data_IF_178728005338
#
_entry.id   IF_178728005338
#
_cell.length_a   1.000
_cell.length_b   1.000
_cell.length_c   1.000
_cell.angle_alpha   90.00
_cell.angle_beta   90.00
_cell.angle_gamma   90.00
#
_symmetry.space_group_name_H-M   'P 1'
#
loop_
_entity.id
_entity.type
_entity.pdbx_description
1 polymer ?
#
# COMPACT_ATOMS: atom_id res chain seq x y z
N UNK A 1 8.18 35.39 -1.32
CA UNK A 1 9.52 35.66 -1.70
C UNK A 1 10.65 34.26 -1.01
N UNK A 2 10.89 34.72 -0.07
CA UNK A 2 11.72 34.47 1.20
C UNK A 2 11.23 33.52 2.05
N UNK A 3 9.51 32.75 2.17
CA UNK A 3 9.14 31.77 3.17
C UNK A 3 8.70 30.89 2.32
N UNK A 4 8.62 30.97 0.89
CA UNK A 4 8.64 29.66 0.31
C UNK A 4 10.00 29.13 0.04
N UNK A 5 11.25 29.61 -0.14
CA UNK A 5 12.12 29.54 -0.23
C UNK A 5 12.57 28.40 1.20
N UNK A 6 12.17 28.98 2.13
CA UNK A 6 12.51 28.13 3.84
C UNK A 6 12.02 27.11 3.80
N UNK A 7 10.21 27.10 3.33
CA UNK A 7 9.32 25.97 3.45
C UNK A 7 9.99 24.64 2.39
N UNK A 8 10.15 25.57 0.96
CA UNK A 8 11.06 24.31 0.40
C UNK A 8 12.46 23.88 0.47
N UNK A 9 13.16 24.71 1.75
CA UNK A 9 14.25 24.06 2.34
C UNK A 9 13.97 23.18 3.40
N UNK A 10 13.62 23.31 4.18
CA UNK A 10 12.95 22.49 5.58
C UNK A 10 12.37 21.39 5.06
N UNK A 11 11.56 21.20 3.44
CA UNK A 11 11.35 20.42 3.35
C UNK A 11 11.73 18.87 2.61
N UNK A 12 13.16 19.79 2.05
CA UNK A 12 14.53 19.04 1.35
C UNK A 12 14.84 18.42 2.08
N UNK A 13 15.35 19.57 3.37
CA UNK A 13 16.01 19.24 4.48
C UNK A 13 15.17 18.21 5.28
N UNK A 14 13.95 17.97 5.30
CA UNK A 14 13.75 16.26 6.46
C UNK A 14 13.12 15.35 5.24
N UNK A 15 13.61 15.25 3.66
CA UNK A 15 13.84 14.36 3.05
C UNK A 15 14.86 13.87 2.70
N UNK A 16 16.10 14.80 3.11
CA UNK A 16 17.18 14.88 2.69
C UNK A 16 18.04 14.51 4.16
N UNK A 17 17.32 14.30 5.15
CA UNK A 17 18.66 14.55 6.35
C UNK A 17 17.76 12.49 6.60
N UNK A 18 16.78 11.90 6.79
CA UNK A 18 17.07 10.63 6.97
C UNK A 18 17.66 9.99 5.95
N UNK A 19 17.71 10.54 4.54
CA UNK A 19 18.65 9.85 3.51
C UNK A 19 19.80 10.02 3.94
N UNK A 20 20.54 11.37 4.32
CA UNK A 20 21.60 11.16 4.79
C UNK A 20 21.91 10.75 5.90
N UNK A 21 21.04 10.68 6.69
CA UNK A 21 21.44 9.59 7.95
C UNK A 21 21.95 8.42 8.03
N UNK A 22 20.15 7.96 6.73
CA UNK A 22 21.07 6.27 6.50
C UNK A 22 21.96 6.47 5.25
N UNK A 23 22.91 7.28 4.74
CA UNK A 23 23.73 6.90 3.72
C UNK A 23 24.93 7.33 4.92
N UNK A 24 25.55 8.02 6.06
CA UNK A 24 26.16 8.55 6.73
C UNK A 24 26.10 7.04 7.97
N UNK A 25 24.91 6.34 8.52
CA UNK A 25 24.78 5.02 8.95
C UNK A 25 25.04 4.21 8.18
N UNK A 26 24.72 4.35 6.97
CA UNK A 26 25.85 2.73 6.16
C UNK A 26 26.90 3.13 5.72
N UNK A 27 27.95 4.93 5.89
CA UNK A 27 28.93 4.79 5.85
C UNK A 27 29.35 4.53 6.58
N UNK A 28 29.52 4.85 7.90
CA UNK A 28 30.08 4.83 9.39
C UNK A 28 30.10 3.26 9.71
N UNK A 29 29.06 2.52 8.94
CA UNK A 29 28.94 1.14 9.47
C UNK A 29 30.09 0.28 8.12
N UNK A 30 29.97 0.95 7.13
CA UNK A 30 31.38 0.95 6.13
C UNK A 30 32.75 0.98 6.83
N UNK A 31 32.90 2.11 7.65
CA UNK A 31 33.82 2.19 8.02
C UNK A 31 34.46 1.37 9.23
N UNK A 32 33.72 0.80 9.88
CA UNK A 32 33.30 0.35 11.31
C UNK A 32 33.91 -1.28 10.64
N UNK A 33 33.28 -2.01 9.77
CA UNK A 33 32.97 -3.53 9.24
C UNK A 33 33.81 -3.76 8.18
N UNK A 34 34.65 -3.37 7.59
CA UNK A 34 35.29 -3.60 6.73
C UNK A 34 35.14 -4.30 5.43
N UNK A 35 35.42 -4.45 4.60
CA UNK A 35 35.04 -4.71 2.53
C UNK A 35 34.25 -6.02 2.74
N UNK A 36 34.90 -7.05 3.84
CA UNK A 36 34.48 -8.69 3.71
C UNK A 36 32.99 -9.10 3.91
N UNK A 37 31.38 -8.58 3.68
CA UNK A 37 30.82 -9.06 4.33
C UNK A 37 30.62 -10.91 3.47
N UNK A 38 29.71 -11.48 4.21
CA UNK A 38 29.42 -12.67 3.94
C UNK A 38 29.58 -13.38 2.67
N UNK A 39 28.81 -12.32 1.50
CA UNK A 39 28.44 -12.71 0.45
C UNK A 39 29.48 -11.37 -1.05
N UNK A 40 30.25 -11.51 -0.69
CA UNK A 40 31.28 -10.40 -1.32
C UNK A 40 30.89 -10.34 -2.92
N UNK A 41 30.70 -11.50 -3.59
CA UNK A 41 31.26 -11.15 -4.80
C UNK A 41 29.74 -11.34 -5.99
N UNK A 42 28.36 -11.06 -5.77
CA UNK A 42 27.20 -11.50 -6.26
C UNK A 42 27.57 -10.87 -7.89
N UNK A 43 27.63 -9.85 -7.73
CA UNK A 43 27.94 -9.07 -9.18
C UNK A 43 29.49 -9.14 -9.71
N UNK A 44 30.06 -9.52 -9.09
CA UNK A 44 31.40 -10.34 -9.23
C UNK A 44 31.55 -11.59 -10.40
N UNK A 45 30.50 -12.09 -10.18
CA UNK A 45 30.07 -13.69 -10.60
C UNK A 45 28.88 -13.43 -11.90
N UNK A 46 28.40 -12.62 -12.10
CA UNK A 46 27.68 -12.46 -13.10
C UNK A 46 26.18 -12.55 -12.72
N UNK A 47 25.58 -12.72 -11.08
CA UNK A 47 24.59 -13.24 -10.80
C UNK A 47 23.37 -12.23 -10.35
N UNK A 48 23.34 -11.11 -11.47
CA UNK A 48 22.52 -10.13 -10.91
C UNK A 48 20.88 -10.80 -11.07
N UNK A 49 20.72 -11.21 -11.73
CA UNK A 49 19.39 -12.42 -11.86
C UNK A 49 19.11 -12.56 -10.05
N UNK A 50 20.00 -13.32 -9.37
CA UNK A 50 19.76 -13.24 -7.67
C UNK A 50 19.10 -11.56 -7.02
N UNK A 51 19.96 -10.69 -7.58
CA UNK A 51 19.01 -9.27 -7.18
C UNK A 51 17.75 -9.25 -7.47
N UNK A 52 17.89 -9.30 -8.53
CA UNK A 52 16.26 -9.51 -9.64
C UNK A 52 15.43 -10.38 -8.81
N UNK A 53 15.50 -11.42 -8.40
CA UNK A 53 14.48 -12.45 -7.24
C UNK A 53 14.62 -11.86 -6.13
N UNK A 54 15.85 -11.63 -5.40
CA UNK A 54 15.43 -10.87 -3.92
C UNK A 54 14.61 -9.43 -4.29
N UNK A 55 14.75 -8.86 -5.24
CA UNK A 55 13.81 -7.29 -5.22
C UNK A 55 12.49 -7.90 -5.10
N UNK A 56 12.02 -9.01 -6.25
CA UNK A 56 10.76 -9.56 -6.48
C UNK A 56 10.26 -10.09 -5.47
N UNK A 57 10.33 -10.64 -4.80
CA UNK A 57 10.78 -11.38 -3.44
C UNK A 57 10.08 -10.52 -2.30
N UNK A 58 10.87 -9.50 -2.21
CA UNK A 58 10.45 -8.57 -1.04
C UNK A 58 9.73 -7.26 -1.44
N UNK A 59 9.68 -7.24 -2.64
CA UNK A 59 8.34 -6.71 -3.13
C UNK A 59 7.00 -7.52 -2.88
N UNK A 60 7.30 -8.51 -3.19
CA UNK A 60 6.00 -8.96 -3.16
C UNK A 60 5.60 -9.63 -1.87
N UNK A 61 6.56 -9.99 -0.91
CA UNK A 61 6.79 -9.95 0.42
C UNK A 61 5.85 -8.54 0.84
N UNK A 62 6.22 -7.81 0.88
CA UNK A 62 5.92 -6.29 1.74
C UNK A 62 4.67 -6.18 1.28
N UNK A 63 4.24 -6.34 -0.50
CA UNK A 63 2.99 -5.80 -0.92
C UNK A 63 1.98 -6.64 -0.09
N UNK A 64 2.41 -8.31 0.06
CA UNK A 64 1.60 -9.21 0.71
C UNK A 64 0.73 -8.59 1.73
N UNK A 65 2.09 -8.32 2.76
CA UNK A 65 1.56 -7.59 3.93
C UNK A 65 1.06 -6.82 4.39
N UNK A 66 1.23 -5.66 3.41
CA UNK A 66 0.04 -4.57 3.12
C UNK A 66 -1.08 -4.50 2.65
N UNK A 67 -1.17 -5.04 1.99
CA UNK A 67 -2.59 -5.94 1.11
C UNK A 67 -3.47 -6.79 2.35
N UNK A 68 -3.22 -7.63 2.42
CA UNK A 68 -3.58 -8.57 3.24
C UNK A 68 -3.65 -7.48 4.86
N UNK A 69 -3.13 -7.03 6.01
CA UNK A 69 -2.81 -6.77 7.22
C UNK A 69 -3.42 -5.16 6.76
N UNK A 70 -3.30 -4.11 6.47
CA UNK A 70 -3.17 -2.90 6.28
C UNK A 70 -4.64 -2.58 5.20
N UNK A 71 -4.33 -3.02 4.59
CA UNK A 71 -5.19 -2.51 3.51
C UNK A 71 -7.25 -3.59 3.51
N UNK A 72 -6.90 -5.17 3.38
CA UNK A 72 -7.98 -5.63 3.40
C UNK A 72 -8.81 -6.09 4.73
N UNK A 73 -7.87 -6.06 5.89
CA UNK A 73 -8.28 -6.07 7.10
C UNK A 73 -8.56 -4.84 7.93
N UNK A 74 -7.33 -4.58 8.09
CA UNK A 74 -7.47 -2.70 9.00
C UNK A 74 -8.27 -1.71 7.99
N UNK A 75 -8.64 -1.56 7.17
CA UNK A 75 -8.97 -0.31 6.25
C UNK A 75 -10.34 -0.91 6.29
N UNK A 76 -10.21 -1.56 5.37
CA UNK A 76 -11.70 -2.39 4.95
C UNK A 76 -12.55 -3.58 5.32
N UNK A 77 -11.91 -4.03 6.42
CA UNK A 77 -12.77 -5.22 7.24
C UNK A 77 -13.91 -6.39 6.51
N UNK A 78 -12.61 -6.32 5.18
CA UNK A 78 -13.32 -7.45 4.71
C UNK A 78 -12.82 -9.01 5.02
N UNK A 79 -11.89 -9.41 5.71
CA UNK A 79 -10.86 -10.55 6.39
C UNK A 79 -10.66 -9.95 7.63
N UNK A 80 -10.59 -10.88 8.35
CA UNK A 80 -9.90 -11.15 10.18
C UNK A 80 -8.83 -12.32 9.38
N UNK A 81 -7.70 -11.87 10.52
CA UNK A 81 -6.45 -12.90 10.07
C UNK A 81 -6.55 -12.89 12.01
N UNK A 82 -5.85 -14.56 12.24
CA UNK A 82 -5.37 -14.97 13.39
C UNK A 82 -4.26 -13.84 13.74
N UNK A 83 -3.96 -13.43 15.26
CA UNK A 83 -2.73 -12.84 15.55
C UNK A 83 -1.50 -13.44 14.52
N UNK A 84 -1.54 -14.76 14.75
CA UNK A 84 -0.20 -15.29 14.19
C UNK A 84 0.12 -15.35 12.87
N UNK A 85 -1.13 -14.63 12.20
CA UNK A 85 -0.68 -14.34 10.73
C UNK A 85 -0.45 -12.88 10.48
N UNK A 86 -1.50 -12.09 11.06
CA UNK A 86 -1.73 -10.65 11.25
C UNK A 86 0.17 -10.17 11.71
N UNK A 87 0.53 -10.20 13.09
CA UNK A 87 1.54 -9.80 13.29
C UNK A 87 2.92 -9.95 13.22
N UNK A 88 3.06 -10.90 12.19
CA UNK A 88 4.81 -10.81 11.45
C UNK A 88 4.36 -10.40 10.35
N UNK A 89 3.47 -9.73 9.53
CA UNK A 89 2.95 -8.99 8.67
C UNK A 89 3.38 -7.51 9.04
N UNK A 90 2.60 -7.52 10.15
CA UNK A 90 2.87 -5.91 10.70
C UNK A 90 4.43 -6.02 10.82
N UNK A 91 5.03 -6.65 11.81
CA UNK A 91 6.63 -6.57 11.94
C UNK A 91 7.52 -6.44 10.67
N UNK A 92 7.03 -7.39 10.17
CA UNK A 92 7.69 -7.06 8.35
C UNK A 92 7.48 -5.69 8.27
N UNK A 93 6.42 -4.90 7.74
CA UNK A 93 6.10 -3.72 7.56
C UNK A 93 6.97 -2.95 8.09
N UNK A 94 6.89 -2.98 9.71
CA UNK A 94 7.91 -1.55 10.80
C UNK A 94 8.92 -2.00 10.11
N UNK A 95 9.88 -3.54 9.97
CA UNK A 95 11.44 -3.77 9.30
C UNK A 95 11.86 -3.11 8.24
N UNK A 96 10.82 -3.36 6.65
CA UNK A 96 11.23 -2.93 5.87
C UNK A 96 10.88 -1.61 5.20
N UNK A 97 9.73 -1.00 6.47
CA UNK A 97 9.55 0.54 5.69
C UNK A 97 9.28 1.32 6.51
N UNK A 98 9.34 0.96 7.73
CA UNK A 98 8.93 2.27 9.01
C UNK A 98 7.48 2.28 8.96
N UNK A 99 6.59 1.61 7.95
CA UNK A 99 5.16 2.05 8.30
C UNK A 99 4.47 1.15 9.32
N UNK A 100 3.33 2.17 9.65
CA UNK A 100 2.75 1.69 11.11
C UNK A 100 1.20 1.60 10.44
N UNK A 101 0.65 0.85 11.34
CA UNK A 101 -0.63 0.53 11.45
C UNK A 101 -1.63 1.55 10.71
N UNK A 102 -0.97 2.25 12.16
CA UNK A 102 -2.61 3.17 12.02
C UNK A 102 -2.61 4.73 11.30
N UNK A 103 -0.92 4.76 10.89
CA UNK A 103 -0.74 5.92 9.68
C UNK A 103 -1.17 5.30 8.41
N UNK A 104 -0.61 4.41 8.58
CA UNK A 104 -1.15 3.49 6.76
C UNK A 104 -2.97 3.89 6.73
N UNK A 105 -3.46 3.33 7.43
CA UNK A 105 -4.81 2.71 7.86
C UNK A 105 -5.26 4.22 7.51
N UNK A 106 -4.95 5.29 8.24
CA UNK A 106 -5.67 6.33 8.24
C UNK A 106 -5.79 7.39 7.15
N UNK A 107 -4.24 6.88 6.46
CA UNK A 107 -4.33 7.96 5.16
C UNK A 107 -4.84 7.68 4.36
N UNK A 108 -5.39 5.82 4.44
CA UNK A 108 -6.32 5.22 3.30
C UNK A 108 -7.72 5.30 3.37
N UNK A 109 -8.10 5.58 4.27
CA UNK A 109 -9.85 6.05 4.58
C UNK A 109 -9.62 7.25 3.95
N UNK A 110 -8.83 7.70 4.12
CA UNK A 110 -8.57 9.52 4.06
C UNK A 110 -9.13 9.89 2.79
N UNK A 111 -7.84 9.27 1.73
CA UNK A 111 -7.80 8.87 -0.02
C UNK A 111 -8.96 8.66 -0.06
N UNK A 112 -10.05 7.17 0.35
CA UNK A 112 -11.28 6.53 -0.40
C UNK A 112 -12.04 7.79 -0.15
N UNK A 113 -12.17 8.60 1.15
CA UNK A 113 -13.08 9.51 1.17
C UNK A 113 -13.24 10.43 0.60
N UNK A 114 -11.79 10.98 -0.33
CA UNK A 114 -11.75 12.24 -1.06
C UNK A 114 -11.11 11.65 -2.36
N UNK A 115 -11.44 10.66 -2.80
CA UNK A 115 -10.81 9.92 -3.94
C UNK A 115 -10.38 11.20 -5.44
N UNK A 116 -9.79 11.42 -5.82
CA UNK A 116 -9.63 12.10 -6.99
C UNK A 116 -10.02 13.12 -7.02
N UNK A 117 -10.37 13.85 -5.56
CA UNK A 117 -10.44 15.56 -5.11
C UNK A 117 -9.73 15.87 -4.89
N UNK A 118 -9.07 17.47 -4.48
CA UNK A 118 -8.39 17.97 -4.33
C UNK A 118 -7.64 17.84 -2.83
N UNK A 119 -8.46 16.86 -2.19
CA UNK A 119 -7.93 16.59 -0.61
C UNK A 119 -7.60 15.28 -0.39
N UNK A 120 -7.39 14.23 -2.05
CA UNK A 120 -7.02 13.04 -2.05
C UNK A 120 -5.22 13.24 -1.76
N UNK A 121 -4.47 12.79 -0.71
CA UNK A 121 -3.08 12.70 -0.72
C UNK A 121 -2.48 12.07 -1.80
N UNK A 122 -3.32 11.26 -2.88
CA UNK A 122 -2.93 10.45 -3.64
C UNK A 122 -3.12 10.51 -4.91
N UNK A 123 -4.05 11.64 -5.48
CA UNK A 123 -4.83 11.62 -6.49
C UNK A 123 -3.66 12.12 -7.70
N UNK A 124 -3.89 11.35 -9.03
CA UNK A 124 -2.74 11.90 -9.80
C UNK A 124 -3.56 12.67 -10.76
N UNK A 125 -4.51 12.87 -10.74
CA UNK A 125 -5.68 14.02 -11.48
C UNK A 125 -5.43 15.30 -11.03
N UNK A 126 -5.04 15.60 -9.63
CA UNK A 126 -4.79 17.01 -8.60
C UNK A 126 -3.32 16.66 -8.99
N UNK A 127 -2.75 15.84 -8.97
CA UNK A 127 -0.85 15.69 -8.26
C UNK A 127 -0.10 15.87 -9.69
N UNK A 128 -0.84 15.24 -10.82
CA UNK A 128 -0.15 14.64 -11.63
C UNK A 128 0.76 13.34 -11.55
N UNK A 129 0.48 12.50 -12.65
CA UNK A 129 0.98 11.00 -12.93
C UNK A 129 2.54 10.71 -12.36
N UNK A 130 3.45 11.89 -12.63
CA UNK A 130 4.72 11.19 -12.35
C UNK A 130 5.03 11.63 -10.70
N UNK A 131 4.34 12.75 -10.76
CA UNK A 131 4.65 12.91 -8.91
C UNK A 131 3.87 11.61 -8.22
N UNK A 132 2.69 11.52 -7.89
CA UNK A 132 1.99 10.14 -7.83
C UNK A 132 3.34 8.94 -8.22
N UNK A 133 3.51 8.50 -8.95
CA UNK A 133 4.29 8.07 -9.21
C UNK A 133 5.59 7.31 -8.91
N UNK A 134 6.32 8.63 -8.66
CA UNK A 134 7.84 8.80 -7.88
C UNK A 134 8.00 9.50 -6.31
N UNK A 135 7.20 10.17 -6.05
CA UNK A 135 6.87 10.91 -4.64
C UNK A 135 5.59 10.89 -4.10
N UNK A 136 5.11 9.85 -4.45
CA UNK A 136 3.50 10.07 -3.75
C UNK A 136 3.64 9.77 -2.04
N UNK A 137 5.19 8.36 -1.93
CA UNK A 137 5.64 8.76 -0.06
C UNK A 137 5.73 9.85 0.37
N UNK A 138 5.89 10.96 -0.19
CA UNK A 138 6.30 12.16 0.19
C UNK A 138 5.04 12.91 0.53
N UNK A 139 3.78 12.53 -0.38
CA UNK A 139 2.59 12.93 0.02
C UNK A 139 1.63 12.39 1.05
N UNK A 140 2.34 10.90 1.13
CA UNK A 140 1.64 10.24 2.05
C UNK A 140 2.34 10.40 3.11
N UNK A 141 3.47 10.90 3.56
CA UNK A 141 4.25 11.30 4.66
C UNK A 141 3.98 12.71 5.28
N UNK A 142 3.45 13.79 4.32
CA UNK A 142 2.84 14.61 4.91
C UNK A 142 0.88 14.91 4.80
N UNK A 143 0.55 13.87 4.64
CA UNK A 143 -0.77 13.76 4.89
C UNK A 143 -1.07 12.83 6.15
N UNK A 144 0.04 12.18 6.53
CA UNK A 144 -0.08 12.17 7.95
C UNK A 144 0.10 13.10 9.20
N UNK A 145 -0.21 14.33 8.99
CA UNK A 145 0.26 15.47 9.87
C UNK A 145 -0.89 16.22 9.61
N UNK A 146 -1.67 15.93 8.52
CA UNK A 146 -3.21 16.74 8.05
C UNK A 146 -4.57 16.82 9.27
N UNK A 147 -4.63 17.67 9.99
CA UNK A 147 -5.43 17.49 11.31
C UNK A 147 -6.88 16.64 11.25
N UNK A 148 -7.86 16.14 9.68
CA UNK A 148 -8.64 14.78 9.92
C UNK A 148 -7.90 13.94 9.63
N UNK A 149 -6.70 13.63 8.80
CA UNK A 149 -5.70 12.66 8.69
C UNK A 149 -5.71 11.89 10.68
N UNK A 150 -5.05 13.10 11.63
CA UNK A 150 -4.69 12.50 12.74
C UNK A 150 -6.04 12.50 13.68
N UNK A 151 -7.35 13.10 13.41
CA UNK A 151 -8.55 12.52 13.93
C UNK A 151 -8.51 11.31 13.93
N UNK A 152 -8.64 10.88 12.39
CA UNK A 152 -8.78 9.27 12.19
C UNK A 152 -8.15 8.32 12.37
N UNK A 153 -6.81 8.79 12.91
CA UNK A 153 -5.61 7.87 13.61
C UNK A 153 -5.54 7.31 14.82
N UNK A 154 -6.56 8.73 15.67
CA UNK A 154 -6.94 8.47 17.13
C UNK A 154 -7.69 7.74 17.24
N UNK A 155 -8.94 7.42 16.51
CA UNK A 155 -9.93 6.56 16.02
C UNK A 155 -9.46 4.97 16.21
N UNK A 156 -8.20 5.12 15.36
CA UNK A 156 -7.76 3.41 14.95
C UNK A 156 -7.03 2.88 16.47
N UNK A 157 -7.91 1.52 17.02
CA UNK A 157 -7.97 0.79 17.80
C UNK A 157 -5.87 0.58 17.61
N UNK A 158 -5.02 0.66 19.07
CA UNK A 158 -3.79 0.24 18.80
C UNK A 158 -3.55 -0.94 20.21
N UNK A 159 -2.89 -1.82 20.21
CA UNK A 159 -2.53 -2.85 21.15
C UNK A 159 -1.10 -2.16 21.95
N UNK A 160 -0.33 -2.90 22.61
CA UNK A 160 0.97 -2.73 23.29
C UNK A 160 2.07 -3.25 22.29
N UNK A 161 1.87 -4.35 21.37
CA UNK A 161 2.43 -4.42 20.36
C UNK A 161 2.74 -3.45 19.22
N UNK A 162 1.56 -3.26 18.78
CA UNK A 162 1.27 -1.91 17.82
C UNK A 162 1.81 -0.89 18.00
N UNK A 163 1.87 -0.38 19.88
CA UNK A 163 2.57 0.56 20.03
C UNK A 163 3.94 0.84 19.92
N UNK A 164 4.35 -0.01 20.20
CA UNK A 164 5.98 -0.55 19.75
C UNK A 164 6.46 -0.26 18.57
N UNK A 165 5.64 -0.71 17.68
CA UNK A 165 5.96 -0.35 15.77
C UNK A 165 5.85 1.26 15.61
N UNK A 166 5.04 1.41 16.61
CA UNK A 166 4.21 3.05 15.81
C UNK A 166 4.90 4.02 16.32
N UNK A 167 5.41 3.68 18.10
CA UNK A 167 6.13 4.80 18.26
C UNK A 167 7.72 4.94 17.74
N UNK A 168 8.29 3.99 17.25
CA UNK A 168 9.16 3.71 16.79
C UNK A 168 9.61 2.89 15.54
N UNK A 169 9.28 4.28 14.43
CA UNK A 169 9.38 3.88 12.84
C UNK A 169 10.41 3.60 12.20
N UNK A 170 11.68 4.29 12.89
CA UNK A 170 13.46 4.10 12.32
C UNK A 170 13.53 2.94 13.15
N UNK A 171 13.55 2.39 14.28
CA UNK A 171 13.98 0.99 14.13
C UNK A 171 14.03 -0.06 13.58
N UNK A 172 13.14 -0.42 12.93
CA UNK A 172 12.95 -1.51 12.25
C UNK A 172 13.92 -1.45 10.74
N UNK A 173 13.51 -0.19 10.03
CA UNK A 173 14.16 0.30 9.08
C UNK A 173 16.34 0.25 9.42
N UNK A 174 16.50 0.87 10.96
CA UNK A 174 17.93 0.61 11.07
C UNK A 174 18.40 -0.62 11.50
N UNK A 175 17.42 -1.30 12.18
CA UNK A 175 17.89 -2.91 12.44
C UNK A 175 18.03 -4.08 10.80
N UNK A 176 16.86 -3.23 9.53
CA UNK A 176 16.92 -4.13 8.59
C UNK A 176 18.33 -3.63 7.61
N UNK A 177 18.68 -2.29 7.94
CA UNK A 177 19.71 -2.13 7.28
C UNK A 177 21.44 -2.38 7.81
N UNK A 178 21.10 -2.25 9.24
CA UNK A 178 22.58 -3.18 9.90
C UNK A 178 22.53 -4.14 9.54
N UNK A 179 21.85 -5.31 9.65
CA UNK A 179 21.45 -6.85 9.36
C UNK A 179 22.33 -6.80 7.87
N UNK A 180 21.19 -6.09 6.98
CA UNK A 180 21.80 -6.36 5.22
C UNK A 180 22.95 -5.95 5.33
N UNK A 181 23.74 -4.53 6.04
CA UNK A 181 25.23 -4.40 5.90
C UNK A 181 26.13 -5.66 6.56
N UNK A 182 25.83 -5.89 7.20
CA UNK A 182 26.97 -6.92 8.19
C UNK A 182 26.58 -8.60 7.46
N UNK A 183 25.44 -8.81 6.91
CA UNK A 183 25.74 -9.98 5.98
C UNK A 183 26.02 -10.09 4.45
N UNK A 184 26.21 -8.90 3.81
CA UNK A 184 26.41 -8.29 2.81
C UNK A 184 27.87 -7.05 2.45
N UNK A 185 28.04 -6.83 3.63
CA UNK A 185 28.91 -5.53 3.55
C UNK A 185 28.32 -4.53 3.02
N UNK A 186 29.18 -3.63 3.24
CA UNK A 186 28.98 -2.09 3.16
C UNK A 186 28.24 -1.47 2.03
N UNK A 187 28.85 -1.58 1.03
CA UNK A 187 28.32 -1.03 -0.28
C UNK A 187 26.83 -1.93 -0.62
N UNK A 188 26.72 -3.66 -0.72
CA UNK A 188 25.71 -4.55 -1.40
C UNK A 188 24.95 -4.39 0.21
N UNK A 189 25.26 -3.92 1.66
CA UNK A 189 23.96 -3.90 2.21
C UNK A 189 23.73 -2.67 2.14
N UNK A 190 24.04 -1.56 2.22
CA UNK A 190 23.89 -0.44 1.76
C UNK A 190 22.58 -0.10 0.71
N UNK A 191 23.21 -0.65 -0.89
CA UNK A 191 22.89 -1.01 -1.67
C UNK A 191 21.16 -1.90 -1.75
N UNK A 192 21.48 -3.14 -1.20
CA UNK A 192 19.91 -3.44 -0.59
C UNK A 192 19.26 -2.87 0.12
N UNK A 193 19.49 -1.95 1.00
CA UNK A 193 18.67 -1.21 1.94
C UNK A 193 17.97 -0.18 1.10
N UNK A 194 18.64 0.59 0.17
CA UNK A 194 17.81 1.73 -0.58
C UNK A 194 16.78 0.91 -1.42
N UNK A 195 17.23 -0.48 -1.65
CA UNK A 195 16.22 -1.06 -2.37
C UNK A 195 15.15 -1.53 -1.64
N UNK A 196 14.88 -2.22 -0.47
CA UNK A 196 14.37 -2.55 0.09
C UNK A 196 13.27 -1.71 0.73
N UNK A 197 13.54 -0.44 0.83
CA UNK A 197 12.68 1.03 1.28
C UNK A 197 12.46 1.46 -0.03
N UNK A 198 12.94 2.03 -1.19
CA UNK A 198 12.03 2.40 -2.04
C UNK A 198 11.41 1.37 -3.09
N UNK A 199 11.35 0.30 -2.83
CA UNK A 199 10.21 -0.51 -3.41
C UNK A 199 9.13 -0.23 -3.00
N UNK A 200 8.34 -0.45 -1.75
CA UNK A 200 7.33 0.14 -1.72
C UNK A 200 6.89 1.32 -1.26
N UNK A 201 7.41 2.33 -1.65
CA UNK A 201 6.86 3.54 -2.22
C UNK A 201 6.99 4.10 -3.66
N UNK A 202 8.01 2.94 -4.30
CA UNK A 202 7.56 3.57 -5.57
C UNK A 202 6.52 2.35 -6.27
N UNK A 203 6.09 0.88 -5.87
CA UNK A 203 5.28 0.05 -6.25
C UNK A 203 3.72 0.15 -5.85
N UNK A 204 3.69 -0.10 -4.47
CA UNK A 204 2.49 0.08 -3.44
C UNK A 204 2.17 1.21 -3.30
N UNK A 205 2.64 2.68 -2.85
CA UNK A 205 2.49 3.79 -2.61
C UNK A 205 1.93 4.26 -4.02
N UNK A 206 3.15 4.50 -4.82
CA UNK A 206 3.07 5.31 -5.99
C UNK A 206 2.64 4.54 -7.11
N UNK A 207 2.95 3.60 -7.77
CA UNK A 207 2.68 2.82 -8.95
C UNK A 207 1.16 2.13 -8.91
N UNK A 208 0.71 1.73 -7.54
CA UNK A 208 -0.50 1.09 -7.43
C UNK A 208 -1.67 2.60 -7.86
N UNK A 209 -1.52 3.60 -7.05
CA UNK A 209 -2.49 4.90 -6.86
C UNK A 209 -1.82 5.59 -7.98
N UNK A 210 -0.77 5.85 -9.09
CA UNK A 210 -0.33 6.32 -10.32
C UNK A 210 -1.31 6.10 -11.48
N UNK A 211 -0.88 4.25 -11.68
CA UNK A 211 -1.38 4.00 -12.60
C UNK A 211 -3.14 3.64 -12.56
N UNK A 212 -3.39 3.06 -11.61
CA UNK A 212 -4.54 2.45 -11.62
C UNK A 212 -5.85 3.76 -11.48
N UNK A 213 -5.52 5.14 -10.69
CA UNK A 213 -6.09 6.09 -11.06
C UNK A 213 -6.12 6.71 -12.69
N UNK A 214 -5.05 6.25 -13.63
CA UNK A 214 -5.13 6.90 -14.90
C UNK A 214 -5.35 6.17 -16.08
N UNK A 215 -5.23 5.12 -15.81
CA UNK A 215 -5.02 3.93 -17.16
C UNK A 215 -5.79 2.21 -16.71
N UNK A 216 -6.56 2.04 -17.73
CA UNK A 216 -7.24 0.78 -17.64
C UNK A 216 -8.46 0.82 -17.79
N UNK A 217 -8.90 -0.46 -17.85
CA UNK A 217 -10.93 -0.55 -17.87
C UNK A 217 -11.61 -0.42 -16.59
N UNK A 218 -12.92 -0.36 -16.29
CA UNK A 218 -13.55 -0.18 -15.45
C UNK A 218 -14.91 -0.77 -15.32
N UNK A 219 -15.25 -1.82 -14.75
CA UNK A 219 -16.42 -2.48 -14.47
C UNK A 219 -17.58 -2.25 -14.04
N UNK A 220 -17.18 -0.68 -12.95
CA UNK A 220 -18.23 0.16 -11.76
C UNK A 220 -17.99 1.34 -12.39
N UNK A 221 -18.79 1.89 -12.29
CA UNK A 221 -19.26 3.32 -12.13
C UNK A 221 -18.85 4.10 -10.77
N UNK A 222 -17.90 4.84 -10.15
CA UNK A 222 -17.39 5.11 -8.97
C UNK A 222 -16.95 6.84 -9.53
N UNK A 223 -17.09 7.34 -7.77
CA UNK A 223 -17.34 8.95 -8.29
C UNK A 223 -15.37 9.57 -8.64
N UNK A 224 -14.60 8.72 -8.33
CA UNK A 224 -13.01 8.42 -8.58
C UNK A 224 -12.90 7.90 -9.75
N UNK A 225 -11.94 8.30 -10.55
CA UNK A 225 -11.35 7.91 -11.77
C UNK A 225 -10.52 6.52 -11.38
N UNK A 226 -10.54 5.91 -10.91
CA UNK A 226 -10.10 4.28 -10.11
C UNK A 226 -10.26 3.54 -11.78
N UNK A 227 -9.31 2.49 -11.96
CA UNK A 227 -9.30 2.00 -13.17
C UNK A 227 -8.92 0.72 -12.85
N UNK A 228 -9.09 -0.76 -13.75
CA UNK A 228 -8.18 -2.02 -13.77
C UNK A 228 -7.43 -2.25 -14.56
N UNK A 229 -6.35 -2.03 -13.74
CA UNK A 229 -5.35 -2.37 -15.15
C UNK A 229 -4.81 -4.72 -14.57
N UNK A 230 -5.90 -5.14 -14.10
CA UNK A 230 -5.63 -6.59 -13.75
C UNK A 230 -5.00 -7.97 -14.88
N UNK A 231 -5.17 -7.18 -15.84
CA UNK A 231 -4.68 -8.44 -17.27
C UNK A 231 -3.74 -8.00 -17.76
N UNK A 232 -2.60 -6.63 -16.73
CA UNK A 232 -1.05 -6.86 -16.76
C UNK A 232 -0.40 -7.91 -16.01
N UNK A 233 -0.51 -9.47 -16.12
CA UNK A 233 0.24 -10.62 -15.58
C UNK A 233 1.79 -10.09 -16.15
N UNK A 234 2.35 -10.26 -15.46
CA UNK A 234 2.73 -10.68 -14.03
C UNK A 234 2.47 -9.87 -13.10
N UNK A 235 2.45 -8.43 -13.07
CA UNK A 235 2.69 -7.20 -12.76
C UNK A 235 1.77 -7.37 -11.54
N UNK A 236 0.28 -7.45 -11.94
CA UNK A 236 -0.97 -7.30 -11.03
C UNK A 236 -0.77 -8.82 -10.07
N UNK A 237 0.09 -10.03 -10.59
CA UNK A 237 -0.54 -11.35 -9.31
C UNK A 237 1.05 -10.64 -8.71
N UNK A 238 1.92 -9.99 -9.15
CA UNK A 238 3.05 -10.01 -8.25
C UNK A 238 2.59 -9.01 -6.41
N UNK A 239 1.33 -7.94 -7.33
CA UNK A 239 1.12 -7.07 -6.20
C UNK A 239 -0.12 -7.43 -5.80
N UNK A 240 -0.36 -8.52 -5.61
CA UNK A 240 -1.78 -8.77 -4.66
C UNK A 240 -2.89 -8.90 -5.47
N UNK A 241 -3.33 -8.25 -6.39
CA UNK A 241 -4.11 -7.85 -7.46
C UNK A 241 -5.03 -6.52 -7.16
N UNK A 242 -3.77 -5.93 -6.66
CA UNK A 242 -3.67 -4.18 -5.87
C UNK A 242 -4.25 -3.38 -7.51
N UNK A 243 -3.61 -4.01 -8.56
CA UNK A 243 -4.03 -3.10 -9.91
C UNK A 243 -5.71 -2.97 -10.41
N UNK A 244 -6.35 -4.11 -9.33
CA UNK A 244 -8.49 -4.04 -10.12
C UNK A 244 -8.89 -3.26 -8.90
N UNK A 245 -8.17 -2.05 -8.87
CA UNK A 245 -8.83 -0.77 -8.05
C UNK A 245 -9.90 -0.26 -8.21
N UNK A 246 -10.51 -0.12 -9.49
CA UNK A 246 -12.16 0.13 -9.90
C UNK A 246 -12.89 -0.64 -8.94
N UNK A 247 -12.29 -2.27 -9.05
CA UNK A 247 -13.46 -3.23 -8.62
C UNK A 247 -13.29 -2.84 -6.62
N UNK A 248 -12.18 -2.62 -6.15
CA UNK A 248 -11.87 -2.32 -5.06
C UNK A 248 -12.80 -1.23 -4.53
N UNK A 249 -12.36 0.32 -5.74
CA UNK A 249 -13.16 1.35 -4.90
C UNK A 249 -14.90 1.09 -4.94
N UNK A 250 -15.14 0.30 -6.40
CA UNK A 250 -17.08 0.02 -6.04
C UNK A 250 -17.39 -0.92 -4.98
N UNK A 251 -16.80 -1.80 -4.34
CA UNK A 251 -16.73 -2.64 -3.36
C UNK A 251 -15.43 -2.70 -2.47
N UNK A 252 -15.58 -1.46 -1.38
CA UNK A 252 -14.38 -1.20 -0.08
C UNK A 252 -13.77 -2.78 0.48
N UNK A 253 -15.12 -3.29 0.97
CA UNK A 253 -15.24 -3.91 1.61
C UNK A 253 -14.86 -5.71 1.57
N UNK A 254 -14.63 -5.86 -0.25
CA UNK A 254 -14.71 -7.15 -0.46
C UNK A 254 -13.54 -7.08 -0.54
N UNK A 255 -12.85 -8.59 0.36
CA UNK A 255 -11.53 -8.89 0.86
C UNK A 255 -10.85 -9.82 -0.93
N UNK A 256 -11.66 -9.33 -2.00
CA UNK A 256 -11.55 -10.33 -3.15
C UNK A 256 -11.30 -8.88 -4.25
N UNK A 257 -10.36 -8.33 -4.89
CA UNK A 257 -10.41 -7.37 -5.80
C UNK A 257 -10.64 -7.96 -7.09
N UNK A 258 -10.76 -9.08 -7.95
CA UNK A 258 -11.16 -10.06 -8.69
C UNK A 258 -12.49 -9.77 -8.84
N UNK A 259 -12.97 -9.56 -9.73
CA UNK A 259 -14.54 -9.66 -10.05
C UNK A 259 -15.18 -9.97 -11.57
N UNK A 260 -13.65 -10.33 -12.40
CA UNK A 260 -13.80 -10.75 -13.42
C UNK A 260 -13.05 -11.95 -13.64
N UNK A 261 -13.29 -13.25 -14.22
CA UNK A 261 -12.93 -14.17 -14.49
C UNK A 261 -11.42 -13.97 -14.87
N UNK A 262 -10.88 -12.67 -15.65
CA UNK A 262 -9.30 -12.84 -16.58
C UNK A 262 -8.59 -11.86 -15.32
N UNK A 263 -9.23 -11.82 -14.14
CA UNK A 263 -8.48 -10.52 -13.44
C UNK A 263 -7.79 -11.75 -12.48
N UNK A 264 -6.68 -11.04 -12.01
CA UNK A 264 -6.12 -11.79 -10.94
C UNK A 264 -5.48 -11.28 -9.57
N UNK A 265 -5.85 -12.10 -8.85
CA UNK A 265 -5.61 -11.74 -7.22
C UNK A 265 -5.50 -13.29 -6.11
N UNK A 266 -3.78 -13.03 -6.03
CA UNK A 266 -3.14 -13.82 -5.47
C UNK A 266 -3.58 -13.84 -4.04
N UNK A 267 -3.51 -12.32 -3.17
CA UNK A 267 -3.63 -11.86 -2.45
C UNK A 267 -5.47 -12.74 -1.27
N UNK A 268 -6.22 -12.85 -2.81
CA UNK A 268 -7.92 -13.50 -2.27
C UNK A 268 -7.10 -15.31 -2.08
N UNK A 269 -6.55 -15.70 -2.78
CA UNK A 269 -5.94 -16.99 -2.51
C UNK A 269 -5.48 -17.21 -1.85
N UNK A 270 -4.10 -16.73 -1.05
CA UNK A 270 -4.09 -16.42 0.18
C UNK A 270 -4.56 -16.34 1.55
N UNK A 271 -5.55 -15.14 1.03
CA UNK A 271 -7.18 -15.35 2.25
C UNK A 271 -7.63 -16.80 2.34
N UNK A 272 -8.19 -17.25 1.07
CA UNK A 272 -8.70 -18.69 1.53
C UNK A 272 -7.87 -20.03 1.56
N UNK A 273 -6.77 -19.69 1.32
CA UNK A 273 -5.53 -21.12 2.09
C UNK A 273 -5.75 -20.80 3.98
N UNK A 274 -5.40 -19.72 4.32
CA UNK A 274 -5.29 -19.42 5.47
C UNK A 274 -6.90 -19.37 6.29
N UNK A 275 -7.62 -19.25 5.61
CA UNK A 275 -9.17 -19.94 5.89
C UNK A 275 -9.33 -21.10 6.17
N UNK A 276 -9.41 -21.80 5.19
CA UNK A 276 -9.34 -23.02 4.79
C UNK A 276 -8.52 -23.86 6.40
N UNK A 277 -7.55 -23.50 6.50
CA UNK A 277 -6.98 -23.73 8.08
C UNK A 277 -7.38 -22.91 9.28
N UNK A 278 -8.36 -21.96 9.30
CA UNK A 278 -8.84 -21.45 10.39
C UNK A 278 -7.79 -20.24 11.02
N UNK A 279 -7.14 -20.11 10.11
CA UNK A 279 -5.81 -18.77 10.36
C UNK A 279 -6.33 -17.29 9.70
N UNK A 280 -8.14 -17.25 8.83
CA UNK A 280 -8.63 -15.99 8.50
C UNK A 280 -9.87 -16.60 8.38
N UNK A 281 -10.72 -15.21 8.71
CA UNK A 281 -12.36 -15.22 8.67
C UNK A 281 -12.64 -14.22 7.65
N UNK A 282 -13.03 -14.84 6.24
CA UNK A 282 -13.62 -13.76 5.72
C UNK A 282 -14.84 -13.36 5.80
N UNK A 283 -15.00 -12.10 5.80
CA UNK A 283 -15.96 -11.42 6.37
C UNK A 283 -17.24 -11.28 5.10
N UNK A 284 -16.18 -10.62 4.06
CA UNK A 284 -17.19 -10.27 2.88
C UNK A 284 -15.83 -10.52 1.56
N UNK A 285 -16.68 -11.18 0.96
CA UNK A 285 -16.00 -11.67 -0.84
C UNK A 285 -16.87 -11.61 -1.91
N UNK A 286 -16.46 -10.38 -2.97
CA UNK A 286 -17.03 -10.55 -4.08
C UNK A 286 -16.94 -12.12 -4.79
N UNK A 287 -18.14 -12.69 -5.39
CA UNK A 287 -18.09 -13.99 -5.58
C UNK A 287 -18.54 -13.75 -7.61
N UNK A 288 -17.55 -14.43 -8.13
CA UNK A 288 -18.10 -14.29 -9.44
C UNK A 288 -19.38 -15.23 -9.78
N UNK A 289 -19.93 -16.20 -9.09
CA UNK A 289 -21.14 -16.68 -8.80
C UNK A 289 -22.43 -15.87 -9.07
N UNK A 290 -22.26 -15.28 -7.61
CA UNK A 290 -23.57 -14.43 -7.72
C UNK A 290 -23.10 -13.21 -8.94
N UNK A 291 -22.59 -13.09 -9.07
CA UNK A 291 -22.05 -11.41 -10.51
C UNK A 291 -22.74 -12.11 -11.66
N UNK A 292 -22.98 -13.23 -11.88
CA UNK A 292 -23.16 -13.90 -13.14
C UNK A 292 -24.77 -14.05 -13.22
N UNK A 293 -25.15 -14.28 -12.02
CA UNK A 293 -26.77 -14.80 -11.83
C UNK A 293 -27.49 -13.33 -11.70
N UNK A 294 -26.98 -12.50 -11.20
CA UNK A 294 -26.97 -11.13 -11.13
C UNK A 294 -27.41 -10.48 -13.10
N UNK A 295 -26.16 -10.39 -13.62
CA UNK A 295 -25.90 -10.17 -15.10
C UNK A 295 -27.33 -11.25 -16.01
N UNK A 296 -27.63 -12.34 -15.60
CA UNK A 296 -28.61 -13.46 -16.20
C UNK A 296 -29.78 -12.81 -15.47
N UNK A 297 -30.69 -12.02 -15.14
CA UNK A 297 -31.92 -11.42 -15.18
C UNK A 297 -32.07 -10.79 -16.59
N UNK A 298 -32.89 -10.83 -17.17
CA UNK A 298 -33.57 -10.59 -18.36
C UNK A 298 -34.29 -8.72 -17.99
N UNK A 299 -33.58 -8.06 -18.20
CA UNK A 299 -34.26 -6.67 -18.80
C UNK A 299 -35.33 -6.40 -18.14
N UNK A 300 -36.14 -5.79 -17.61
CA UNK A 300 -37.82 -4.78 -17.62
C UNK A 300 -37.04 -3.53 -18.30
N UNK A 301 -38.18 -3.67 -19.36
CA UNK A 301 -38.04 -2.71 -20.53
C UNK A 301 -38.34 -1.47 -19.76
N UNK A 302 -38.35 -0.15 -20.77
CA UNK A 302 -38.22 1.10 -20.17
C UNK A 302 -39.89 1.45 -20.33
N UNK A 303 -40.12 1.47 -19.05
CA UNK A 303 -41.31 2.56 -18.98
C UNK A 303 -41.30 3.45 -18.20
N UNK A 304 -41.95 4.82 -19.15
CA UNK A 304 -41.79 6.23 -19.15
C UNK A 304 -42.59 5.98 -17.62
N UNK A 305 -42.69 7.15 -16.40
CA UNK A 305 -43.28 7.36 -15.70
C UNK A 305 -42.45 8.61 -14.99
N UNK A 306 -43.14 9.67 -15.79
CA UNK A 306 -43.20 11.04 -15.19
C UNK A 306 -43.70 11.33 -14.19
N UNK A 307 -42.44 11.19 -12.81
CA UNK A 307 -43.12 11.89 -11.29
C UNK A 307 -41.80 11.78 -10.36
N UNK A 308 -41.16 12.95 -10.34
CA UNK A 308 -40.00 12.70 -9.40
C UNK A 308 -40.65 13.05 -8.22
N UNK A 309 -40.34 12.00 -7.14
CA UNK A 309 -40.08 12.39 -5.74
C UNK A 309 -39.12 12.79 -5.22
N UNK A 310 -39.06 13.92 -4.57
CA UNK A 310 -37.79 14.39 -3.53
C UNK A 310 -37.38 13.57 -3.03
N UNK A 311 -35.66 13.52 -2.89
CA UNK A 311 -34.91 12.97 -2.31
C UNK A 311 -35.49 12.98 -0.98
N UNK A 312 -35.57 12.03 0.26
CA UNK A 312 -34.91 12.28 1.44
C UNK A 312 -33.90 12.72 2.41
N UNK A 313 -33.78 13.77 3.18
CA UNK A 313 -32.92 14.28 3.67
C UNK A 313 -32.51 13.31 3.59
N UNK A 314 -30.90 12.93 3.72
CA UNK A 314 -28.81 12.40 4.55
C UNK A 314 -29.40 11.88 5.75
N UNK A 315 -29.08 10.67 6.18
CA UNK A 315 -29.11 10.25 7.90
C UNK A 315 -27.29 10.52 7.71
N UNK A 316 -27.71 11.39 9.39
CA UNK A 316 -26.06 11.99 10.05
C UNK A 316 -25.10 10.80 9.88
N UNK A 317 -23.87 11.10 9.59
CA UNK A 317 -22.81 10.61 9.49
C UNK A 317 -22.58 10.08 10.90
N UNK A 318 -21.98 8.60 10.53
CA UNK A 318 -21.79 7.62 11.68
C UNK A 318 -20.39 7.38 12.27
N UNK A 319 -19.90 9.01 12.59
CA UNK A 319 -19.17 9.48 13.26
C UNK A 319 -19.24 10.67 14.02
N UNK A 320 -19.93 10.69 14.93
CA UNK A 320 -19.84 11.13 16.03
C UNK A 320 -18.50 10.54 16.62
#
# INVERSE_FOLDING_TARGET
MRQNLTKSFRILWAVAEPLLAFALLGFLVTVAFGSGGLFPNALATGAWWKIAIYLALMTHVTITAMSLSFHRQYTHQGVVFSKWVDRPMQAWLALTTGMSKRDWVSVHIYHHAHSDQDLDPHSPKHKGLARIFFLGVYDYVVAKSWPDVVKLRKKIPEDRYEKVLNDNPVIGPIFTASALTIAFGPVWGGFLSVMTFAISPLFAVGGVNALAHAIGYRNYQTTDESRNIGFLFPLNWMICGELDHNNHHAHPRSCSFRHRWYEFDIGYFYIRALSAVGLAQIKTAHSLKKAAAKSASPDRSPHNDSSAPTPPARPESLYA
#
